data_IF_381050914556
#
_entry.id   IF_381050914556
#
_cell.length_a   1.000
_cell.length_b   1.000
_cell.length_c   1.000
_cell.angle_alpha   90.00
_cell.angle_beta   90.00
_cell.angle_gamma   90.00
#
_symmetry.space_group_name_H-M   'P 1'
#
loop_
_entity.id
_entity.type
_entity.pdbx_description
1 polymer ?
#
# COMPACT_ATOMS: atom_id res chain seq x y z
N UNK A 1 30.07 2.74 -13.86
CA UNK A 1 28.50 3.05 -13.47
C UNK A 1 28.28 3.09 -12.30
N UNK A 2 27.33 4.09 -11.75
CA UNK A 2 27.39 4.12 -10.31
C UNK A 2 26.74 3.21 -9.61
N UNK A 3 26.61 2.50 -8.85
CA UNK A 3 25.62 1.42 -8.58
C UNK A 3 24.51 2.23 -7.74
N UNK A 4 23.21 1.89 -8.04
CA UNK A 4 22.39 2.63 -7.15
C UNK A 4 21.87 1.83 -6.18
N UNK A 5 22.68 2.09 -4.96
CA UNK A 5 22.45 1.20 -3.55
C UNK A 5 21.57 1.64 -2.40
N UNK A 6 20.02 2.54 -2.83
CA UNK A 6 18.62 2.96 -2.67
C UNK A 6 17.83 2.77 -3.01
N UNK A 7 16.69 2.67 -3.31
CA UNK A 7 15.33 3.05 -3.94
C UNK A 7 14.40 3.30 -3.06
N UNK A 8 13.74 4.30 -2.66
CA UNK A 8 12.91 5.00 -2.15
C UNK A 8 11.26 4.87 -2.36
N UNK A 9 10.43 4.79 -1.86
CA UNK A 9 8.83 4.42 -2.36
C UNK A 9 7.99 5.36 -0.98
N UNK A 10 7.09 5.65 -1.83
CA UNK A 10 5.54 6.15 -0.87
C UNK A 10 5.01 5.41 -0.60
N UNK A 11 4.07 5.40 0.26
CA UNK A 11 3.18 4.76 1.30
C UNK A 11 2.50 3.73 0.39
N UNK A 12 1.35 4.99 -0.87
CA UNK A 12 1.15 4.63 -1.55
C UNK A 12 1.39 3.35 -2.87
N UNK A 13 2.57 3.84 -3.37
CA UNK A 13 3.43 3.20 -4.33
C UNK A 13 3.93 1.70 -3.42
N UNK A 14 4.05 1.36 -2.08
CA UNK A 14 4.66 0.52 -1.86
C UNK A 14 2.97 -0.57 -1.45
N UNK A 15 1.58 0.25 -1.50
CA UNK A 15 0.60 -0.82 -1.33
C UNK A 15 0.69 -1.45 -2.75
N UNK A 16 0.67 -0.70 -3.78
CA UNK A 16 0.57 -1.08 -5.36
C UNK A 16 1.39 -2.11 -5.50
N UNK A 17 2.68 -1.99 -4.93
CA UNK A 17 4.06 -3.13 -5.18
C UNK A 17 3.50 -4.11 -4.59
N UNK A 18 2.77 -4.41 -3.27
CA UNK A 18 2.71 -5.43 -2.75
C UNK A 18 1.11 -5.93 -3.35
N UNK A 19 -0.22 -5.27 -3.63
CA UNK A 19 -0.96 -5.55 -4.31
C UNK A 19 -0.58 -6.28 -5.65
N UNK A 20 0.54 -5.82 -6.55
CA UNK A 20 1.09 -6.41 -8.12
C UNK A 20 1.51 -7.61 -7.46
N UNK A 21 2.09 -7.70 -6.47
CA UNK A 21 3.45 -8.88 -5.89
C UNK A 21 2.15 -10.47 -5.30
N UNK A 22 1.21 -9.80 -4.59
CA UNK A 22 -0.05 -10.47 -4.24
C UNK A 22 -0.98 -11.30 -5.13
N UNK A 23 -0.85 -10.78 -6.39
CA UNK A 23 -1.87 -11.40 -7.50
C UNK A 23 -3.26 -10.41 -6.92
N UNK A 24 -3.33 -9.28 -6.29
CA UNK A 24 -4.52 -9.22 -5.86
C UNK A 24 -5.13 -8.11 -6.91
N UNK A 25 -6.71 -8.35 -7.82
CA UNK A 25 -6.95 -8.24 -8.95
C UNK A 25 -7.95 -6.84 -8.37
N UNK A 26 -8.40 -6.95 -7.54
CA UNK A 26 -10.03 -6.43 -7.05
C UNK A 26 -10.19 -5.64 -5.82
N UNK A 27 -10.82 -5.05 -5.11
CA UNK A 27 -10.97 -3.98 -3.69
C UNK A 27 -10.00 -3.11 -3.47
N UNK A 28 -10.19 -2.75 -2.93
CA UNK A 28 -10.03 -1.39 -1.62
C UNK A 28 -9.11 -1.97 -0.87
N UNK A 29 -7.78 -1.55 -0.86
CA UNK A 29 -6.96 -2.07 0.11
C UNK A 29 -5.99 -0.94 0.68
N UNK A 30 -5.15 -1.25 1.87
CA UNK A 30 -4.51 0.23 2.17
C UNK A 30 -3.49 -0.20 3.09
N UNK A 31 -2.71 0.47 3.44
CA UNK A 31 -1.23 -0.50 4.12
C UNK A 31 -1.84 -0.84 5.40
N UNK A 32 -1.15 -2.20 6.11
CA UNK A 32 -0.81 -2.71 6.86
C UNK A 32 0.40 -2.58 8.05
N UNK A 33 0.32 -1.96 8.90
CA UNK A 33 1.84 -1.72 9.62
C UNK A 33 1.27 -2.46 10.92
N UNK A 34 2.40 -3.35 11.54
CA UNK A 34 2.34 -3.66 13.03
C UNK A 34 3.02 -3.18 13.56
N UNK A 35 3.08 -2.80 14.98
CA UNK A 35 4.11 -2.37 16.05
C UNK A 35 3.81 -3.03 17.36
N UNK A 36 4.99 -3.90 17.32
CA UNK A 36 5.04 -3.95 19.25
C UNK A 36 5.74 -2.78 20.02
N UNK A 37 5.13 -2.81 21.03
CA UNK A 37 5.51 -2.08 22.27
C UNK A 37 5.85 -2.99 23.17
N UNK A 38 7.09 -2.48 23.70
CA UNK A 38 7.50 -2.90 24.84
C UNK A 38 8.62 -1.99 25.63
N UNK A 39 8.39 -2.46 27.00
CA UNK A 39 9.15 -1.21 28.04
C UNK A 39 9.99 -2.32 28.64
N UNK A 40 11.34 -1.74 28.76
CA UNK A 40 12.48 -2.28 29.75
C UNK A 40 13.52 -1.51 30.01
N UNK A 41 14.35 -1.43 30.78
CA UNK A 41 15.34 -0.83 31.34
C UNK A 41 16.44 -1.06 30.30
N UNK A 42 16.63 0.37 29.80
CA UNK A 42 17.96 -0.13 28.27
C UNK A 42 18.73 1.69 28.88
N UNK A 43 20.08 0.78 28.20
CA UNK A 43 21.27 2.01 28.37
C UNK A 43 21.96 2.15 27.62
N UNK A 44 23.09 3.19 27.49
CA UNK A 44 24.65 2.53 26.27
C UNK A 44 25.54 2.02 27.52
N UNK A 45 25.44 1.62 29.00
CA UNK A 45 26.05 0.88 29.66
C UNK A 45 24.92 0.55 30.67
N UNK A 46 25.41 -0.43 31.72
CA UNK A 46 24.66 -0.96 32.85
C UNK A 46 24.92 -0.17 33.79
N UNK A 47 25.48 0.71 34.30
CA UNK A 47 25.43 1.47 35.53
C UNK A 47 24.71 3.07 34.80
N UNK A 48 24.19 2.88 33.16
CA UNK A 48 23.22 4.00 32.64
C UNK A 48 22.26 3.36 32.52
N UNK A 49 21.35 2.76 32.95
CA UNK A 49 20.53 2.11 32.46
C UNK A 49 18.70 2.74 32.97
N UNK A 50 17.80 3.06 32.39
CA UNK A 50 17.04 4.17 32.60
C UNK A 50 15.40 3.32 31.76
N UNK A 51 14.22 3.77 32.35
CA UNK A 51 13.27 3.16 31.81
C UNK A 51 13.31 3.85 30.19
N UNK A 52 12.84 2.29 29.14
CA UNK A 52 12.97 2.74 28.08
C UNK A 52 11.36 2.03 26.97
N UNK A 53 11.19 2.84 26.62
CA UNK A 53 10.25 2.20 25.51
C UNK A 53 11.33 1.91 23.87
N UNK A 54 10.18 0.44 23.83
CA UNK A 54 10.80 -0.45 22.36
C UNK A 54 9.57 -0.08 21.33
N UNK A 55 9.78 -0.04 20.22
CA UNK A 55 8.93 0.61 19.63
C UNK A 55 9.38 -0.66 17.99
N UNK A 56 9.19 -1.82 18.52
CA UNK A 56 9.51 -2.68 16.86
C UNK A 56 8.10 -2.51 16.09
N UNK A 57 9.09 -2.68 14.68
CA UNK A 57 8.08 -2.79 13.46
C UNK A 57 8.06 -4.47 13.32
N UNK A 58 6.73 -4.71 13.25
CA UNK A 58 6.86 -6.56 13.11
C UNK A 58 6.39 -7.23 11.92
N UNK A 59 5.57 -6.17 10.98
CA UNK A 59 5.31 -6.58 9.93
C UNK A 59 5.12 -5.56 8.94
N UNK A 60 4.99 -5.35 7.79
CA UNK A 60 4.04 -4.88 6.41
C UNK A 60 3.69 -5.48 5.95
N UNK A 61 2.16 -5.06 5.77
CA UNK A 61 1.32 -5.49 4.26
C UNK A 61 0.32 -5.00 3.82
N UNK A 62 -0.90 -5.24 3.54
CA UNK A 62 -1.71 -4.73 2.83
C UNK A 62 -3.37 -5.36 3.38
N UNK A 63 -4.07 -4.80 3.70
CA UNK A 63 -5.51 -4.92 4.08
C UNK A 63 -6.52 -4.67 3.82
N UNK A 64 -8.08 -5.40 3.61
CA UNK A 64 -8.82 -4.51 2.83
C UNK A 64 -9.25 -2.64 3.62
N UNK A 65 -9.30 -2.12 3.04
CA UNK A 65 -9.79 -0.62 3.48
C UNK A 65 -11.69 -1.07 4.00
N UNK A 66 -11.56 -0.08 4.98
CA UNK A 66 -12.36 0.16 5.96
C UNK A 66 -13.56 1.02 4.91
N UNK A 67 -14.93 1.17 5.53
CA UNK A 67 -15.83 1.98 5.08
C UNK A 67 -15.63 3.16 5.91
N UNK A 68 -15.58 3.90 4.96
CA UNK A 68 -15.00 5.56 5.52
C UNK A 68 -13.32 5.66 5.57
N UNK A 69 -12.51 4.85 5.24
CA UNK A 69 -11.04 4.72 5.65
C UNK A 69 -10.63 6.12 4.21
N UNK A 70 -10.15 7.21 4.69
CA UNK A 70 -9.28 8.26 4.01
C UNK A 70 -9.04 7.77 2.41
N UNK A 71 -9.60 8.35 1.51
CA UNK A 71 -9.08 8.04 0.10
C UNK A 71 -7.62 8.54 -0.36
N UNK A 72 -7.13 8.69 0.33
CA UNK A 72 -5.83 9.05 0.06
C UNK A 72 -4.63 8.08 0.67
N UNK A 73 -5.11 6.72 1.52
CA UNK A 73 -4.41 5.92 2.19
C UNK A 73 -5.02 4.62 1.40
N UNK A 74 -5.78 4.57 0.32
CA UNK A 74 -6.90 3.71 -0.16
C UNK A 74 -6.32 3.33 -1.76
N UNK A 75 -5.66 2.13 -2.41
CA UNK A 75 -5.74 2.12 -3.29
C UNK A 75 -6.61 1.00 -3.83
N UNK A 76 -7.02 0.82 -5.29
CA UNK A 76 -8.02 0.10 -5.88
C UNK A 76 -7.13 -0.61 -6.87
N UNK A 77 -6.96 -1.83 -6.22
CA UNK A 77 -6.17 -3.06 -7.06
C UNK A 77 -6.57 -3.07 -8.37
N UNK A 78 -8.04 -2.93 -9.09
CA UNK A 78 -8.72 -3.14 -10.20
C UNK A 78 -7.76 -1.86 -11.23
N UNK A 79 -7.45 -0.90 -10.48
CA UNK A 79 -6.89 0.22 -11.62
C UNK A 79 -5.39 -0.31 -11.47
N UNK A 80 -4.41 -0.65 -10.58
CA UNK A 80 -3.37 -1.06 -10.12
C UNK A 80 -2.94 -2.08 -10.65
N UNK A 81 -3.47 -3.18 -10.61
CA UNK A 81 -3.45 -4.35 -11.21
C UNK A 81 -4.77 -5.38 -11.99
N UNK A 82 -5.03 -4.95 -13.51
CA UNK A 82 -6.16 -5.30 -13.99
C UNK A 82 -6.11 -6.96 -14.01
N UNK A 83 -6.95 -7.64 -13.71
CA UNK A 83 -7.54 -8.66 -14.39
C UNK A 83 -7.14 -8.89 -16.01
N UNK A 84 -7.21 -9.90 -16.61
CA UNK A 84 -6.82 -10.08 -17.65
C UNK A 84 -8.12 -10.02 -18.60
N UNK A 85 -9.23 -10.99 -17.60
CA UNK A 85 -11.02 -10.29 -18.27
C UNK A 85 -11.69 -9.20 -17.96
N UNK A 86 -10.60 -8.54 -16.75
CA UNK A 86 -11.18 -6.73 -16.97
C UNK A 86 -10.62 -5.48 -18.51
N UNK A 87 -9.70 -6.43 -18.37
CA UNK A 87 -8.97 -5.43 -19.83
C UNK A 87 -9.61 -5.33 -21.19
N UNK A 88 -10.58 -6.67 -21.16
CA UNK A 88 -11.74 -6.85 -22.11
C UNK A 88 -13.20 -5.59 -22.07
N UNK A 89 -13.34 -5.62 -20.38
CA UNK A 89 -14.30 -4.49 -20.78
C UNK A 89 -14.42 -3.22 -20.52
N UNK A 90 -12.75 -3.14 -19.88
CA UNK A 90 -12.28 -1.32 -20.22
C UNK A 90 -12.14 -0.98 -21.27
N UNK A 91 -11.62 -2.36 -22.60
CA UNK A 91 -11.38 -1.76 -23.63
C UNK A 91 -12.89 -1.09 -24.79
N UNK A 92 -14.00 -1.90 -24.06
CA UNK A 92 -15.43 -2.12 -24.72
C UNK A 92 -15.81 -0.86 -24.41
N UNK A 93 -15.50 -0.31 -23.26
CA UNK A 93 -16.28 0.97 -22.45
C UNK A 93 -15.56 2.70 -23.69
N UNK A 94 -14.52 2.40 -23.39
CA UNK A 94 -13.82 3.38 -24.13
C UNK A 94 -13.62 3.48 -25.71
N UNK A 95 -14.41 2.90 -26.30
CA UNK A 95 -14.64 2.95 -27.38
C UNK A 95 -16.21 2.94 -28.27
N UNK A 96 -17.00 3.18 -26.85
CA UNK A 96 -18.40 3.48 -27.32
C UNK A 96 -18.06 5.11 -28.19
N UNK A 97 -19.38 5.03 -29.02
CA UNK A 97 -19.31 6.30 -30.10
C UNK A 97 -20.22 7.43 -29.37
N UNK A 98 -19.67 8.02 -28.80
CA UNK A 98 -19.97 10.05 -28.37
C UNK A 98 -20.96 10.13 -29.02
N UNK A 99 -22.31 9.60 -28.85
CA UNK A 99 -23.82 10.09 -29.81
C UNK A 99 -23.50 11.69 -29.78
N UNK A 100 -23.69 11.87 -31.37
CA UNK A 100 -23.46 13.34 -31.59
C UNK A 100 -24.97 14.36 -30.96
N UNK A 101 -24.55 14.84 -30.12
CA UNK A 101 -26.06 15.80 -29.55
C UNK A 101 -26.56 16.71 -30.71
N UNK A 102 -27.19 16.76 -30.98
CA UNK A 102 -28.56 17.46 -31.80
C UNK A 102 -28.79 18.07 -31.43
N UNK A 103 -28.86 19.60 -31.71
CA UNK A 103 -29.34 20.96 -31.43
C UNK A 103 -30.59 21.01 -31.10
#
# INVERSE_FOLDING_TARGET
MAEVNSITVQQKELVELLIKNAGVHEGKWMLLVNFGFGAMNGGPSPDQMMPTAVVALQSIGIQRAEEGAPPSMVVDAAQVNPSADGRESAGKEARAPKKPRTK
#
